data_IF_298770057693
#
_entry.id   IF_298770057693
#
_cell.length_a   1.000
_cell.length_b   1.000
_cell.length_c   1.000
_cell.angle_alpha   90.00
_cell.angle_beta   90.00
_cell.angle_gamma   90.00
#
_symmetry.space_group_name_H-M   'P 1'
#
loop_
_entity.id
_entity.type
_entity.pdbx_description
1 polymer ?
#
# COMPACT_ATOMS: atom_id res chain seq x y z
N UNK A 1 -0.10 11.36 19.40
CA UNK A 1 1.73 11.90 19.42
C UNK A 1 1.63 13.26 19.23
N UNK A 2 2.16 13.98 20.01
CA UNK A 2 2.40 15.52 20.37
C UNK A 2 3.81 15.87 19.68
N UNK A 3 3.66 16.57 18.19
CA UNK A 3 5.11 16.76 17.96
C UNK A 3 5.29 17.82 18.49
N UNK A 4 6.88 18.12 18.54
CA UNK A 4 7.88 18.77 19.45
C UNK A 4 8.71 19.75 18.32
N UNK A 5 9.46 21.00 18.76
CA UNK A 5 10.58 21.18 18.12
C UNK A 5 11.22 21.55 18.49
N UNK A 6 12.48 21.29 18.28
CA UNK A 6 13.91 21.41 19.20
C UNK A 6 14.45 22.73 18.88
N UNK A 7 14.56 23.38 19.71
CA UNK A 7 14.94 25.35 19.14
C UNK A 7 16.38 25.47 20.11
N UNK A 8 17.14 24.48 20.61
CA UNK A 8 18.65 24.27 20.74
C UNK A 8 18.76 24.54 22.12
N UNK A 9 17.32 24.75 23.10
CA UNK A 9 17.33 24.74 24.55
C UNK A 9 16.33 24.26 25.50
N UNK A 10 15.43 23.75 24.44
CA UNK A 10 14.07 22.85 25.15
C UNK A 10 13.09 22.10 24.04
N UNK A 11 12.41 21.60 23.75
CA UNK A 11 11.04 21.40 23.36
C UNK A 11 10.22 22.05 22.96
N UNK A 12 9.95 23.05 22.08
CA UNK A 12 8.37 23.35 22.11
C UNK A 12 7.80 22.89 21.05
N UNK A 13 6.24 22.68 21.84
CA UNK A 13 5.11 21.99 20.61
C UNK A 13 4.33 22.97 19.88
N UNK A 14 4.52 22.09 18.71
CA UNK A 14 3.55 23.58 17.66
C UNK A 14 2.25 23.63 18.20
N UNK A 15 2.05 24.93 17.90
CA UNK A 15 0.96 25.57 17.96
C UNK A 15 -0.28 24.99 18.15
N UNK A 16 -0.45 24.45 16.83
CA UNK A 16 -1.77 23.23 16.45
C UNK A 16 -2.02 22.43 17.34
N UNK A 17 -0.76 21.57 17.96
CA UNK A 17 -0.95 20.42 18.66
C UNK A 17 -0.75 20.71 20.14
N UNK A 18 -1.06 22.18 20.80
CA UNK A 18 -1.05 22.41 22.15
C UNK A 18 -2.34 21.76 22.91
N UNK A 19 -3.50 21.94 22.89
CA UNK A 19 -4.46 21.12 23.10
C UNK A 19 -4.41 20.19 23.01
N UNK A 20 -3.63 19.24 23.08
CA UNK A 20 -3.53 18.20 22.48
C UNK A 20 -2.31 17.63 23.82
N UNK A 21 -1.13 18.55 23.51
CA UNK A 21 -0.21 18.91 24.48
C UNK A 21 -1.09 18.53 25.96
N UNK A 22 -1.84 19.28 26.40
CA UNK A 22 -2.12 19.67 27.62
C UNK A 22 -2.85 18.27 27.76
N UNK A 23 -3.41 17.72 26.81
CA UNK A 23 -4.06 16.20 27.69
C UNK A 23 -3.38 14.92 27.65
N UNK A 24 -2.06 15.44 27.26
CA UNK A 24 -1.24 14.20 26.90
C UNK A 24 -0.10 14.28 27.92
N UNK A 25 0.46 15.39 28.64
CA UNK A 25 1.24 16.00 29.53
C UNK A 25 0.87 16.14 30.56
N UNK A 26 1.72 16.34 31.81
CA UNK A 26 1.22 16.80 33.03
C UNK A 26 2.40 17.79 33.30
N UNK A 27 2.43 19.35 34.19
CA UNK A 27 3.37 20.00 33.94
C UNK A 27 4.17 19.62 35.54
N UNK A 28 5.24 19.39 35.34
CA UNK A 28 6.23 18.86 36.32
C UNK A 28 6.49 17.37 36.18
N UNK A 29 5.90 16.69 35.40
CA UNK A 29 6.41 15.21 34.84
C UNK A 29 7.40 15.05 34.52
N UNK A 30 8.60 14.48 34.36
CA UNK A 30 9.28 13.55 33.84
C UNK A 30 9.06 12.40 32.63
N UNK A 31 9.00 13.15 31.39
CA UNK A 31 9.03 11.94 30.29
C UNK A 31 10.55 11.64 29.55
N UNK A 32 10.26 10.45 29.38
CA UNK A 32 11.58 9.76 28.35
C UNK A 32 11.20 10.40 26.72
N UNK A 33 12.14 10.94 26.17
CA UNK A 33 12.02 11.39 24.85
C UNK A 33 12.96 10.25 23.87
N UNK A 34 12.28 10.13 22.88
CA UNK A 34 12.85 9.25 21.94
C UNK A 34 12.38 9.65 20.74
N UNK A 35 13.71 9.71 19.92
CA UNK A 35 13.84 9.97 18.45
C UNK A 35 12.66 9.10 17.20
N UNK A 36 11.72 9.23 17.79
CA UNK A 36 10.50 8.66 16.46
C UNK A 36 10.87 9.27 15.19
N UNK A 37 11.73 8.85 14.45
CA UNK A 37 11.65 8.90 13.41
C UNK A 37 10.53 8.45 12.72
N UNK A 38 9.72 9.53 12.44
CA UNK A 38 8.69 9.41 11.88
C UNK A 38 8.70 9.01 10.00
N UNK A 39 8.40 7.84 10.04
CA UNK A 39 8.68 6.95 8.77
C UNK A 39 7.50 6.94 8.18
N UNK A 40 7.41 7.75 6.87
CA UNK A 40 6.68 7.45 5.93
C UNK A 40 4.90 8.05 5.70
N UNK A 41 4.78 9.29 6.30
CA UNK A 41 3.64 9.96 5.67
C UNK A 41 3.84 10.41 4.09
N UNK A 42 5.15 10.79 3.80
CA UNK A 42 6.06 11.44 2.89
C UNK A 42 6.38 10.37 2.03
N UNK A 43 6.67 9.55 2.02
CA UNK A 43 6.73 8.35 1.24
C UNK A 43 5.78 7.30 1.03
N UNK A 44 4.54 7.51 1.86
CA UNK A 44 3.59 6.87 1.21
C UNK A 44 3.12 7.70 0.52
N UNK A 45 2.89 8.93 0.59
CA UNK A 45 2.17 9.74 -0.75
C UNK A 45 3.38 9.88 -1.84
N UNK A 46 4.50 9.50 -1.97
CA UNK A 46 5.15 9.80 -2.88
C UNK A 46 5.12 8.25 -3.19
N UNK A 47 4.95 7.15 -2.80
CA UNK A 47 4.11 5.69 -2.90
C UNK A 47 3.28 5.87 -3.97
N UNK A 48 2.10 6.52 -3.32
CA UNK A 48 0.73 6.25 -4.22
C UNK A 48 0.96 7.52 -5.72
N UNK A 49 1.76 8.66 -5.27
CA UNK A 49 1.94 9.52 -6.78
C UNK A 49 2.66 8.73 -7.63
N UNK A 50 4.05 8.05 -7.48
CA UNK A 50 4.50 6.83 -8.44
C UNK A 50 3.79 5.89 -9.18
N UNK A 51 2.76 5.55 -7.63
CA UNK A 51 1.51 4.41 -9.13
C UNK A 51 1.10 5.28 -9.80
N UNK A 52 0.40 6.41 -9.47
CA UNK A 52 -0.17 7.30 -10.49
C UNK A 52 0.46 7.27 -11.88
N UNK A 53 1.72 8.06 -11.40
CA UNK A 53 2.50 8.04 -12.78
C UNK A 53 2.78 6.89 -13.32
N UNK A 54 2.74 5.52 -12.60
CA UNK A 54 3.13 4.52 -13.80
C UNK A 54 2.11 3.92 -14.22
N UNK A 55 0.72 4.06 -13.20
CA UNK A 55 -0.49 3.94 -14.48
C UNK A 55 -0.77 4.47 -15.83
N UNK A 56 -0.46 6.30 -15.62
CA UNK A 56 -0.49 6.94 -16.55
C UNK A 56 0.33 6.55 -17.65
N UNK A 57 1.40 5.73 -17.13
CA UNK A 57 2.33 5.89 -18.79
C UNK A 57 2.29 4.43 -19.15
N UNK A 58 1.10 3.80 -18.57
CA UNK A 58 1.07 2.22 -19.11
C UNK A 58 0.88 2.30 -20.70
N UNK A 59 1.47 1.35 -21.06
CA UNK A 59 1.28 0.48 -22.08
C UNK A 59 -0.44 0.54 -22.47
N UNK A 60 -0.74 0.76 -23.78
CA UNK A 60 -2.16 0.82 -24.21
C UNK A 60 -3.09 -0.58 -24.14
N UNK A 61 -2.36 -1.11 -24.82
CA UNK A 61 -2.86 -2.37 -24.03
C UNK A 61 -3.38 -3.02 -22.86
N UNK A 62 -2.46 -2.56 -22.30
CA UNK A 62 -2.70 -2.78 -20.48
C UNK A 62 -3.77 -1.82 -20.07
N UNK A 63 -3.96 -0.51 -20.37
CA UNK A 63 -4.81 0.35 -20.16
C UNK A 63 -6.10 0.05 -19.63
N UNK A 64 -6.76 -0.57 -20.85
CA UNK A 64 -8.41 -1.63 -20.64
C UNK A 64 -8.04 -2.51 -19.09
N UNK A 65 -7.16 -3.13 -18.58
CA UNK A 65 -6.91 -4.38 -17.66
C UNK A 65 -6.16 -3.30 -16.16
N UNK A 66 -6.27 -1.86 -16.44
CA UNK A 66 -5.98 -1.24 -15.23
C UNK A 66 -7.12 -0.08 -15.10
N UNK A 67 -8.17 -0.36 -14.80
CA UNK A 67 -9.09 0.75 -14.86
C UNK A 67 -8.78 2.10 -14.12
N UNK A 68 -8.04 1.94 -12.95
CA UNK A 68 -7.64 3.19 -12.06
C UNK A 68 -6.34 2.88 -11.17
N UNK A 69 -5.47 3.71 -10.75
CA UNK A 69 -4.24 3.10 -9.99
C UNK A 69 -4.21 2.04 -8.90
N UNK A 70 -5.65 2.32 -8.32
CA UNK A 70 -5.95 1.40 -7.05
C UNK A 70 -5.70 -0.43 -7.41
N UNK A 71 -6.56 -0.32 -8.95
CA UNK A 71 -6.24 -1.82 -9.65
C UNK A 71 -4.89 -2.26 -9.98
N UNK A 72 -4.33 -1.25 -10.37
CA UNK A 72 -2.71 -1.70 -10.67
C UNK A 72 -2.04 -2.16 -9.19
N UNK A 73 -2.41 -1.26 -8.28
CA UNK A 73 -1.85 -1.46 -6.83
C UNK A 73 -1.98 -2.64 -6.27
N UNK A 74 -3.55 -3.07 -6.52
CA UNK A 74 -3.91 -4.41 -5.98
C UNK A 74 -3.01 -5.89 -6.25
N UNK A 75 -3.20 -5.69 -7.94
CA UNK A 75 -2.94 -6.34 -8.30
C UNK A 75 -1.40 -7.04 -8.77
N UNK A 76 -0.35 -5.57 -8.15
CA UNK A 76 0.76 -5.74 -8.06
C UNK A 76 0.99 -6.71 -6.99
N UNK A 77 0.50 -6.12 -5.66
CA UNK A 77 0.44 -6.79 -4.37
C UNK A 77 0.42 -8.23 -4.41
N UNK A 78 -0.90 -8.42 -5.29
CA UNK A 78 -1.48 -10.09 -5.55
C UNK A 78 0.22 -11.18 -6.11
N UNK A 79 0.50 -10.06 -6.78
CA UNK A 79 1.41 -10.61 -7.71
C UNK A 79 3.05 -10.97 -6.80
N UNK A 80 3.29 -9.45 -6.66
CA UNK A 80 4.23 -9.65 -5.61
C UNK A 80 4.30 -11.03 -4.12
N UNK A 81 3.29 -11.13 -3.82
CA UNK A 81 2.71 -12.36 -3.12
C UNK A 81 2.08 -11.49 -1.76
N UNK A 82 2.03 -10.40 -1.50
CA UNK A 82 1.45 -9.48 -0.57
C UNK A 82 -0.27 -10.05 -0.67
N UNK A 83 -0.55 -11.13 -0.52
CA UNK A 83 -1.97 -11.22 -0.47
C UNK A 83 -2.37 -12.77 0.36
N UNK A 84 -3.90 -12.08 0.97
CA UNK A 84 -4.42 -13.48 1.45
C UNK A 84 -4.86 -14.51 0.22
N UNK A 85 -4.86 -15.64 0.19
CA UNK A 85 -5.10 -17.05 -0.52
C UNK A 85 -6.23 -17.53 0.22
N UNK A 86 -7.40 -17.92 -0.39
CA UNK A 86 -8.44 -18.61 0.16
C UNK A 86 -8.72 -19.93 -1.21
N UNK A 87 -8.77 -21.28 -0.55
CA UNK A 87 -9.18 -22.53 -1.81
C UNK A 87 -10.38 -22.55 -1.44
N UNK A 88 -11.17 -23.03 -2.37
CA UNK A 88 -12.79 -23.60 -2.73
C UNK A 88 -12.20 -24.40 -3.20
N UNK A 89 -12.72 -25.84 -2.59
CA UNK A 89 -12.48 -26.96 -3.01
C UNK A 89 -14.42 -27.49 -3.54
N UNK A 90 -14.28 -27.87 -4.99
CA UNK A 90 -15.58 -27.97 -5.92
C UNK A 90 -15.24 -29.72 -6.20
N UNK A 91 -16.86 -30.12 -6.18
CA UNK A 91 -17.05 -31.55 -7.09
C UNK A 91 -16.46 -32.02 -8.00
N UNK A 92 -16.59 -30.80 -8.75
CA UNK A 92 -16.14 -30.84 -10.51
C UNK A 92 -15.63 -29.51 -11.12
N UNK A 93 -14.29 -29.68 -11.99
CA UNK A 93 -13.74 -28.31 -12.90
C UNK A 93 -15.00 -28.20 -13.16
N UNK A 94 -16.16 -28.39 -13.74
CA UNK A 94 -17.37 -27.65 -14.29
C UNK A 94 -18.05 -26.85 -13.52
N UNK A 95 -17.87 -27.31 -11.82
CA UNK A 95 -18.26 -26.37 -10.87
C UNK A 95 -17.62 -25.62 -10.27
N UNK A 96 -16.32 -25.46 -10.16
CA UNK A 96 -15.25 -24.77 -10.25
C UNK A 96 -15.45 -23.64 -10.64
N UNK A 97 -16.00 -23.67 -12.30
CA UNK A 97 -15.99 -22.56 -12.87
C UNK A 97 -17.31 -21.70 -12.51
N UNK A 98 -17.99 -22.35 -11.92
CA UNK A 98 -19.19 -21.51 -11.90
C UNK A 98 -18.68 -21.01 -10.35
N UNK A 99 -18.44 -21.29 -9.41
CA UNK A 99 -18.05 -20.78 -8.46
C UNK A 99 -17.01 -19.97 -8.20
N UNK A 100 -16.15 -19.90 -9.66
CA UNK A 100 -15.29 -18.80 -9.89
C UNK A 100 -15.85 -17.37 -10.40
N UNK A 101 -17.04 -18.04 -11.05
CA UNK A 101 -17.86 -16.77 -11.86
C UNK A 101 -19.01 -16.35 -10.96
N UNK A 102 -19.54 -16.66 -9.91
CA UNK A 102 -20.13 -16.16 -8.79
C UNK A 102 -18.78 -15.13 -7.61
N UNK A 103 -17.77 -15.72 -7.50
CA UNK A 103 -16.95 -15.34 -6.62
C UNK A 103 -16.14 -14.72 -6.76
N UNK A 104 -15.86 -14.19 -8.30
CA UNK A 104 -15.30 -13.00 -8.84
C UNK A 104 -15.80 -11.74 -8.62
N UNK A 105 -16.88 -11.22 -8.84
CA UNK A 105 -17.81 -10.07 -8.44
C UNK A 105 -17.72 -9.51 -7.08
N UNK A 106 -17.05 -10.73 -6.33
CA UNK A 106 -17.36 -10.69 -4.56
C UNK A 106 -16.41 -8.98 -3.91
N UNK A 107 -14.72 -9.65 -4.94
CA UNK A 107 -14.11 -8.12 -4.92
C UNK A 107 -13.60 -7.94 -6.33
N UNK A 108 -14.22 -6.29 -6.28
CA UNK A 108 -13.16 -6.20 -7.58
C UNK A 108 -12.12 -6.33 -8.36
N UNK A 109 -11.38 -6.52 -7.07
CA UNK A 109 -9.94 -6.67 -8.16
C UNK A 109 -9.39 -7.99 -7.28
N UNK A 110 -9.84 -8.74 -6.51
CA UNK A 110 -9.42 -9.73 -6.38
C UNK A 110 -9.11 -10.86 -7.91
N UNK A 111 -7.74 -11.48 -7.56
CA UNK A 111 -7.70 -12.55 -8.68
C UNK A 111 -8.25 -13.82 -8.26
N UNK A 112 -8.86 -14.61 -9.39
CA UNK A 112 -9.63 -15.46 -8.92
C UNK A 112 -9.11 -16.69 -10.10
N UNK A 113 -8.19 -17.96 -9.49
CA UNK A 113 -8.06 -18.95 -10.73
C UNK A 113 -8.76 -20.01 -10.23
N UNK A 114 -8.65 -21.30 -11.67
CA UNK A 114 -8.97 -22.20 -11.34
C UNK A 114 -8.01 -23.51 -11.52
N UNK A 115 -7.87 -24.28 -11.20
CA UNK A 115 -7.28 -25.28 -11.36
C UNK A 115 -8.23 -26.56 -10.84
N UNK A 116 -8.16 -27.29 -11.92
CA UNK A 116 -9.31 -28.77 -11.63
C UNK A 116 -10.34 -28.26 -10.87
N UNK A 117 -10.41 -28.76 -9.65
CA UNK A 117 -11.75 -28.72 -9.46
C UNK A 117 -11.81 -27.82 -7.91
N UNK A 118 -10.62 -26.57 -7.90
CA UNK A 118 -10.14 -25.80 -7.43
C UNK A 118 -10.37 -24.52 -7.71
N UNK A 119 -10.58 -23.66 -7.09
CA UNK A 119 -10.87 -22.12 -6.98
C UNK A 119 -9.83 -21.55 -6.51
N UNK A 120 -8.96 -20.72 -6.62
CA UNK A 120 -8.41 -20.01 -5.58
C UNK A 120 -8.61 -18.35 -5.91
N UNK A 121 -8.91 -18.21 -4.80
CA UNK A 121 -8.85 -16.39 -4.55
C UNK A 121 -8.25 -15.97 -3.73
N UNK A 122 -7.08 -14.61 -4.65
CA UNK A 122 -6.15 -13.76 -4.16
C UNK A 122 -6.70 -12.47 -3.77
N UNK A 123 -7.06 -11.88 -2.37
CA UNK A 123 -6.71 -10.85 -1.99
C UNK A 123 -6.01 -9.90 -1.81
N UNK A 124 -5.73 -9.12 -1.94
CA UNK A 124 -4.39 -8.38 -1.54
C UNK A 124 -4.42 -7.44 -0.57
N UNK A 125 -3.51 -7.85 0.30
CA UNK A 125 -3.39 -7.01 2.08
C UNK A 125 -3.55 -5.42 1.70
N UNK A 126 -4.52 -5.33 2.55
CA UNK A 126 -4.11 -3.56 3.18
C UNK A 126 -2.67 -3.19 3.39
N UNK A 127 -2.36 -2.10 2.84
CA UNK A 127 -0.94 -1.79 3.27
C UNK A 127 -1.31 -0.43 4.26
N UNK A 128 -2.64 -0.17 4.92
CA UNK A 128 -2.88 1.04 5.66
C UNK A 128 -2.08 0.85 7.00
N UNK A 129 -1.34 1.65 8.04
CA UNK A 129 -0.59 1.63 8.68
C UNK A 129 -1.26 0.97 9.60
N UNK A 130 -2.75 0.60 10.09
CA UNK A 130 -3.11 -0.01 10.74
C UNK A 130 -3.65 -1.65 10.78
N UNK A 131 -3.31 -1.94 9.36
CA UNK A 131 -3.28 -3.72 8.69
C UNK A 131 -2.24 -4.30 8.67
N UNK A 132 -0.65 -2.96 8.30
CA UNK A 132 0.44 -3.73 7.62
C UNK A 132 1.44 -2.94 8.78
N UNK A 133 2.05 -3.63 9.08
CA UNK A 133 3.50 -3.27 9.95
C UNK A 133 4.64 -2.28 8.96
N UNK A 134 5.21 -1.50 9.39
CA UNK A 134 6.32 -0.94 9.14
C UNK A 134 7.19 -1.56 8.10
N UNK A 135 7.96 -2.74 8.43
CA UNK A 135 8.90 -3.20 7.49
C UNK A 135 7.97 -3.95 6.44
N UNK A 136 6.70 -4.43 6.64
CA UNK A 136 6.36 -5.39 5.61
C UNK A 136 5.51 -4.12 4.69
N UNK A 137 5.12 -2.92 4.91
CA UNK A 137 4.89 -2.16 4.09
C UNK A 137 6.29 -1.16 2.90
N UNK A 138 7.20 -0.99 3.79
CA UNK A 138 8.19 -1.17 2.94
C UNK A 138 8.64 -1.94 1.73
N UNK A 139 8.62 -3.03 2.33
CA UNK A 139 9.15 -4.26 1.60
C UNK A 139 8.00 -4.31 0.01
N UNK A 140 6.80 -4.90 0.71
CA UNK A 140 5.51 -4.14 -0.50
C UNK A 140 5.42 -3.52 -1.25
N UNK A 141 5.95 -1.97 -0.68
CA UNK A 141 6.06 -1.07 -1.78
C UNK A 141 7.35 -1.09 -2.55
N UNK A 142 8.43 -0.86 -2.12
CA UNK A 142 9.43 -1.75 -3.06
C UNK A 142 9.03 -2.59 -4.10
N UNK A 143 8.64 -3.92 -3.42
CA UNK A 143 8.54 -5.05 -5.10
C UNK A 143 7.39 -4.52 -5.92
N UNK A 144 6.30 -3.47 -5.24
CA UNK A 144 5.24 -3.13 -5.86
C UNK A 144 5.78 -2.11 -6.87
N UNK A 145 7.18 -1.30 -6.47
CA UNK A 145 7.35 -0.18 -7.54
C UNK A 145 8.12 -1.07 -8.24
N UNK A 146 8.96 -1.90 -7.95
CA UNK A 146 9.54 -2.61 -9.22
C UNK A 146 8.88 -3.20 -10.05
N UNK A 147 8.18 -4.01 -9.92
CA UNK A 147 6.80 -4.66 -10.65
C UNK A 147 6.69 -3.67 -11.90
N UNK A 148 5.90 -2.19 -11.40
CA UNK A 148 5.03 -1.23 -12.25
C UNK A 148 5.91 -1.10 -12.71
N UNK A 149 7.20 -0.08 -12.54
CA UNK A 149 8.25 -0.10 -13.26
C UNK A 149 8.79 -0.88 -14.70
N UNK A 150 8.60 -1.90 -14.00
CA UNK A 150 8.93 -2.87 -15.07
C UNK A 150 7.89 -2.98 -16.36
N UNK A 151 6.98 -2.94 -16.09
CA UNK A 151 5.86 -2.85 -16.97
C UNK A 151 6.06 -1.48 -18.05
N UNK A 152 6.03 -0.16 -17.50
CA UNK A 152 6.67 0.82 -18.51
C UNK A 152 7.96 1.07 -18.89
N UNK A 153 8.81 0.03 -18.39
CA UNK A 153 10.64 -0.19 -19.40
C UNK A 153 11.20 0.99 -18.09
N UNK A 154 10.71 1.26 -17.02
CA UNK A 154 11.65 2.09 -16.10
C UNK A 154 12.01 1.40 -15.10
N UNK A 155 12.98 2.21 -14.40
CA UNK A 155 13.29 1.64 -12.90
C UNK A 155 12.76 2.16 -11.61
N UNK A 156 12.44 1.50 -10.60
CA UNK A 156 11.14 2.08 -9.55
C UNK A 156 11.96 3.24 -8.96
N UNK A 157 13.16 3.06 -9.03
CA UNK A 157 14.33 4.51 -8.15
C UNK A 157 13.88 6.04 -9.37
N UNK A 158 13.98 5.96 -10.81
CA UNK A 158 14.05 6.81 -11.51
C UNK A 158 12.49 7.21 -11.48
N UNK A 159 10.88 6.19 -11.41
CA UNK A 159 9.84 6.35 -11.21
C UNK A 159 9.36 7.07 -9.69
N UNK A 160 10.34 7.03 -8.83
CA UNK A 160 10.15 7.58 -7.26
C UNK A 160 10.53 9.52 -7.17
N UNK A 161 11.80 8.83 -8.19
CA UNK A 161 12.36 10.85 -8.50
C UNK A 161 11.82 11.40 -9.34
N UNK A 162 10.87 11.13 -10.53
CA UNK A 162 9.98 11.92 -10.95
C UNK A 162 8.13 12.00 -10.12
N UNK A 163 8.26 11.26 -9.25
CA UNK A 163 7.24 11.89 -8.75
C UNK A 163 7.40 12.46 -7.41
N UNK A 164 8.84 12.58 -6.85
CA UNK A 164 8.95 13.50 -6.17
C UNK A 164 9.23 14.92 -6.35
N UNK A 165 9.61 14.81 -7.72
CA UNK A 165 10.06 15.88 -8.35
C UNK A 165 8.43 16.86 -8.81
N UNK A 166 7.55 15.95 -8.66
CA UNK A 166 5.98 16.38 -9.46
C UNK A 166 5.00 17.04 -8.17
N UNK A 167 5.74 16.79 -7.22
CA UNK A 167 4.72 17.01 -5.77
C UNK A 167 5.26 18.44 -5.42
#
# INVERSE_FOLDING_TARGET
MTPARWDGDGFVVLNSFRKRADQDFVVGEVYNLEVVEQRSAKSHRFYFAALTEAWRNLPEHMADQFPNPEALRKWALIKAGYCDERSIVCASKAEAHRVAAFVGPMDEFAVVTVSEAVVSVYTAKSQSMRAMGGKVFNESKQRVLDIVSGLIGTTSVALTSQAENAA
#
